data_IF_743495000241
#
_entry.id   IF_743495000241
#
_cell.length_a   1.000
_cell.length_b   1.000
_cell.length_c   1.000
_cell.angle_alpha   90.00
_cell.angle_beta   90.00
_cell.angle_gamma   90.00
#
_symmetry.space_group_name_H-M   'P 1'
#
loop_
_entity.id
_entity.type
_entity.pdbx_description
1 polymer ?
2 polymer ?
3 polymer ?
4 water ?
#
loop_
_entity_poly.entity_id
_entity_poly.type
_entity_poly.pdbx_seq_one_letter_code
_entity_poly.pdbx_strand_id
2 'polydeoxyribonucleotide' '(DC)(DT)(DC)(DA)(DA)(DA)(DA)(DA)(DA)(DC)(DA)(DT)(DA)(DA)(DA)(DA)(DT)(DA)(DA)(DC)' ?
3 'polydeoxyribonucleotide' '(DG)(DT)(DT)(DA)(DT)(DT)(DT)(DT)(DA)(DT)(DG)(DT)(DT)(DT)(DT)(DT)(DT)(DG)(DA)(DG)' ?
#
# COMPACT_ATOMS: atom_id res chain seq x y z
N UNK A 1 10.49 -10.84 1.94
CA UNK A 1 10.89 -9.93 3.09
C UNK A 1 9.66 -9.27 3.71
N UNK A 2 9.61 -9.24 5.05
CA UNK A 2 8.53 -8.63 5.76
C UNK A 2 8.86 -7.20 6.13
N UNK A 3 7.81 -6.37 6.24
CA UNK A 3 7.88 -4.96 6.63
C UNK A 3 7.02 -4.73 7.84
N UNK A 4 7.49 -3.92 8.78
CA UNK A 4 6.63 -3.49 9.87
C UNK A 4 6.26 -2.02 9.68
N UNK A 5 4.97 -1.76 9.62
CA UNK A 5 4.43 -0.47 9.23
C UNK A 5 3.80 0.21 10.47
N UNK A 6 4.31 1.40 10.77
CA UNK A 6 3.86 2.25 11.87
C UNK A 6 3.90 1.47 13.19
N UNK A 7 4.91 0.62 13.37
CA UNK A 7 4.96 -0.29 14.52
C UNK A 7 3.62 -0.99 14.81
N UNK A 8 2.81 -1.21 13.78
CA UNK A 8 1.48 -1.75 13.98
C UNK A 8 1.24 -3.00 13.14
N UNK A 9 1.49 -2.89 11.83
CA UNK A 9 1.13 -3.96 10.93
C UNK A 9 2.36 -4.69 10.50
N UNK A 10 2.27 -6.02 10.33
CA UNK A 10 3.33 -6.76 9.64
C UNK A 10 2.86 -7.17 8.26
N UNK A 11 3.57 -6.68 7.25
CA UNK A 11 3.21 -6.83 5.87
C UNK A 11 4.19 -7.78 5.21
N UNK A 12 3.65 -8.78 4.51
CA UNK A 12 4.47 -9.70 3.69
C UNK A 12 4.01 -9.66 2.27
N UNK A 13 4.85 -9.09 1.37
CA UNK A 13 4.44 -8.93 -0.02
C UNK A 13 4.52 -10.26 -0.81
N UNK A 14 5.16 -11.25 -0.22
CA UNK A 14 5.29 -12.53 -0.93
C UNK A 14 4.04 -13.41 -0.71
N UNK A 15 3.57 -13.47 0.52
CA UNK A 15 2.34 -14.14 0.85
C UNK A 15 1.14 -13.22 0.73
N UNK A 16 1.34 -11.92 0.50
CA UNK A 16 0.30 -10.88 0.51
C UNK A 16 -0.50 -10.81 1.81
N UNK A 17 0.17 -10.74 2.93
CA UNK A 17 -0.57 -10.75 4.16
C UNK A 17 -0.25 -9.51 4.93
N UNK A 18 -1.26 -9.06 5.68
CA UNK A 18 -1.18 -7.99 6.63
C UNK A 18 -1.69 -8.47 8.00
N UNK A 19 -0.88 -8.26 9.02
CA UNK A 19 -1.20 -8.66 10.35
C UNK A 19 -1.04 -7.51 11.35
N UNK A 20 -2.12 -7.31 12.10
CA UNK A 20 -2.25 -6.21 13.06
C UNK A 20 -1.75 -6.79 14.34
N UNK A 21 -0.77 -6.13 14.94
CA UNK A 21 -0.18 -6.66 16.19
C UNK A 21 -1.17 -6.86 17.39
N UNK A 22 -2.33 -6.19 17.35
CA UNK A 22 -3.44 -6.44 18.28
C UNK A 22 -4.15 -7.81 18.13
N UNK A 23 -3.91 -8.52 17.01
CA UNK A 23 -4.55 -9.82 16.72
C UNK A 23 -3.60 -11.03 16.87
N UNK A 24 -4.12 -12.11 17.50
CA UNK A 24 -3.42 -13.40 17.54
C UNK A 24 -3.91 -14.37 16.47
N UNK A 25 -5.12 -14.18 15.95
CA UNK A 25 -5.69 -15.12 14.97
C UNK A 25 -5.85 -14.49 13.59
N UNK A 26 -6.34 -13.26 13.53
CA UNK A 26 -6.71 -12.67 12.25
C UNK A 26 -5.46 -12.38 11.36
N UNK A 27 -5.50 -12.90 10.13
CA UNK A 27 -4.53 -12.54 9.04
C UNK A 27 -5.31 -11.86 7.93
N UNK A 28 -5.04 -10.59 7.67
CA UNK A 28 -5.71 -9.90 6.53
C UNK A 28 -5.08 -10.35 5.23
N UNK A 29 -5.89 -10.84 4.29
CA UNK A 29 -5.36 -11.30 3.02
C UNK A 29 -5.51 -10.13 2.06
N UNK A 30 -4.43 -9.52 1.64
CA UNK A 30 -4.56 -8.32 0.77
C UNK A 30 -4.82 -8.79 -0.62
N UNK A 31 -5.65 -8.10 -1.36
CA UNK A 31 -5.70 -8.39 -2.80
C UNK A 31 -4.36 -8.06 -3.47
N UNK A 32 -4.12 -8.66 -4.63
CA UNK A 32 -2.90 -8.45 -5.41
C UNK A 32 -2.53 -7.00 -5.65
N UNK A 33 -3.50 -6.18 -5.98
CA UNK A 33 -3.26 -4.75 -6.33
C UNK A 33 -2.84 -3.99 -5.07
N UNK A 34 -3.55 -4.24 -3.99
CA UNK A 34 -3.28 -3.62 -2.69
C UNK A 34 -1.91 -4.03 -2.13
N UNK A 35 -1.61 -5.31 -2.22
CA UNK A 35 -0.28 -5.76 -1.84
C UNK A 35 0.90 -5.12 -2.64
N UNK A 36 0.80 -5.14 -3.98
CA UNK A 36 1.81 -4.52 -4.83
C UNK A 36 1.97 -3.01 -4.63
N UNK A 37 0.87 -2.32 -4.43
CA UNK A 37 0.94 -0.87 -4.04
C UNK A 37 1.75 -0.69 -2.74
N UNK A 38 1.40 -1.49 -1.74
CA UNK A 38 2.01 -1.37 -0.42
C UNK A 38 3.47 -1.77 -0.48
N UNK A 39 3.81 -2.73 -1.37
CA UNK A 39 5.15 -3.13 -1.52
C UNK A 39 6.00 -2.02 -2.13
N UNK A 40 5.54 -1.39 -3.20
CA UNK A 40 6.32 -0.32 -3.81
C UNK A 40 6.43 0.87 -2.80
N UNK A 41 5.33 1.25 -2.17
CA UNK A 41 5.39 2.24 -1.11
C UNK A 41 6.41 1.95 0.01
N UNK A 42 6.44 0.72 0.49
CA UNK A 42 7.33 0.34 1.58
C UNK A 42 8.81 0.28 1.12
N UNK A 43 9.05 -0.01 -0.17
CA UNK A 43 10.42 -0.01 -0.72
C UNK A 43 10.94 1.40 -0.89
N UNK A 44 10.05 2.37 -0.94
CA UNK A 44 10.42 3.76 -1.04
C UNK A 44 9.75 4.66 -0.01
N UNK A 45 10.06 4.44 1.25
CA UNK A 45 9.34 5.11 2.31
C UNK A 45 9.42 6.61 2.25
N UNK A 46 8.31 7.28 2.52
CA UNK A 46 8.26 8.72 2.49
C UNK A 46 8.70 9.39 1.17
N UNK A 47 8.76 8.65 0.06
CA UNK A 47 8.92 9.28 -1.24
C UNK A 47 7.54 9.50 -1.84
N UNK A 48 7.39 10.57 -2.64
CA UNK A 48 6.19 10.80 -3.39
C UNK A 48 6.32 9.88 -4.60
N UNK A 49 5.48 8.84 -4.68
CA UNK A 49 5.51 7.88 -5.75
C UNK A 49 4.47 8.30 -6.79
N UNK A 50 4.91 8.57 -8.01
CA UNK A 50 3.97 8.94 -9.06
C UNK A 50 2.89 7.90 -9.36
N UNK A 51 1.78 8.38 -9.92
CA UNK A 51 0.74 7.48 -10.36
C UNK A 51 1.17 6.53 -11.45
N UNK A 52 1.95 7.04 -12.40
CA UNK A 52 2.54 6.20 -13.44
C UNK A 52 3.35 5.07 -12.85
N UNK A 53 4.19 5.41 -11.89
CA UNK A 53 4.99 4.40 -11.24
C UNK A 53 4.13 3.29 -10.60
N UNK A 54 3.13 3.70 -9.82
CA UNK A 54 2.28 2.71 -9.18
C UNK A 54 1.50 1.91 -10.25
N UNK A 55 1.03 2.59 -11.28
CA UNK A 55 0.30 1.94 -12.37
C UNK A 55 1.17 0.89 -13.08
N UNK A 56 2.42 1.25 -13.34
CA UNK A 56 3.38 0.37 -13.97
C UNK A 56 3.71 -0.82 -13.04
N UNK A 57 4.08 -0.52 -11.78
CA UNK A 57 4.48 -1.58 -10.85
C UNK A 57 3.38 -2.60 -10.58
N UNK A 58 2.17 -2.09 -10.42
CA UNK A 58 1.05 -2.88 -9.99
C UNK A 58 0.37 -3.62 -11.16
N UNK A 59 0.20 -2.96 -12.31
CA UNK A 59 -0.42 -3.58 -13.44
C UNK A 59 0.45 -3.78 -14.69
N UNK A 60 0.96 -2.70 -15.29
CA UNK A 60 1.54 -2.78 -16.65
C UNK A 60 2.73 -3.67 -16.77
N UNK A 61 3.62 -3.68 -15.78
CA UNK A 61 4.85 -4.43 -15.95
C UNK A 61 4.51 -5.93 -15.98
N UNK A 62 3.28 -6.30 -15.59
CA UNK A 62 2.79 -7.67 -15.69
C UNK A 62 1.81 -7.90 -16.85
N UNK A 63 1.69 -6.92 -17.75
CA UNK A 63 0.85 -7.03 -18.93
C UNK A 63 -0.60 -6.68 -18.66
N UNK A 64 -0.93 -6.22 -17.46
CA UNK A 64 -2.34 -5.89 -17.19
C UNK A 64 -2.65 -4.45 -17.63
N UNK A 65 -3.80 -4.30 -18.25
CA UNK A 65 -4.26 -3.05 -18.89
C UNK A 65 -5.51 -2.56 -18.14
N UNK A 66 -5.40 -1.49 -17.38
CA UNK A 66 -6.55 -0.99 -16.67
C UNK A 66 -6.51 0.55 -16.69
N UNK A 67 -7.64 1.19 -16.48
CA UNK A 67 -7.69 2.65 -16.39
C UNK A 67 -7.01 3.13 -15.11
N UNK A 68 -6.71 4.43 -15.07
CA UNK A 68 -6.20 5.08 -13.87
C UNK A 68 -7.16 4.93 -12.70
N UNK A 69 -8.46 4.89 -12.97
CA UNK A 69 -9.48 4.69 -11.89
C UNK A 69 -9.14 3.45 -10.99
N UNK A 70 -8.49 2.42 -11.55
CA UNK A 70 -8.10 1.17 -10.78
C UNK A 70 -7.09 1.47 -9.64
N UNK A 71 -6.11 2.36 -9.91
CA UNK A 71 -5.21 2.87 -8.89
C UNK A 71 -5.98 3.52 -7.75
N UNK A 72 -6.81 4.49 -8.08
CA UNK A 72 -7.56 5.20 -7.08
C UNK A 72 -8.47 4.26 -6.26
N UNK A 73 -9.07 3.31 -6.93
CA UNK A 73 -9.92 2.32 -6.21
C UNK A 73 -9.08 1.46 -5.32
N UNK A 74 -7.93 0.98 -5.81
CA UNK A 74 -7.07 0.09 -5.00
C UNK A 74 -6.51 0.81 -3.75
N UNK A 75 -6.14 2.09 -3.90
CA UNK A 75 -5.68 2.92 -2.77
C UNK A 75 -6.76 2.99 -1.65
N UNK A 76 -7.99 3.19 -2.08
CA UNK A 76 -9.12 3.32 -1.16
C UNK A 76 -9.36 2.03 -0.37
N UNK A 77 -9.35 0.87 -1.08
CA UNK A 77 -9.36 -0.48 -0.48
C UNK A 77 -8.20 -0.72 0.49
N UNK A 78 -6.99 -0.37 0.08
CA UNK A 78 -5.83 -0.47 0.99
C UNK A 78 -6.00 0.38 2.24
N UNK A 79 -6.35 1.65 2.06
CA UNK A 79 -6.52 2.51 3.21
C UNK A 79 -7.57 1.92 4.22
N UNK A 80 -8.63 1.35 3.67
CA UNK A 80 -9.65 0.68 4.44
C UNK A 80 -9.04 -0.50 5.21
N UNK A 81 -8.22 -1.32 4.56
CA UNK A 81 -7.58 -2.42 5.26
C UNK A 81 -6.64 -1.91 6.29
N UNK A 82 -6.00 -0.76 6.07
CA UNK A 82 -5.08 -0.27 7.10
C UNK A 82 -5.82 0.56 8.18
N UNK A 83 -7.10 0.86 7.97
CA UNK A 83 -7.84 1.75 8.84
C UNK A 83 -7.22 3.12 8.75
N UNK A 84 -6.81 3.51 7.54
CA UNK A 84 -6.14 4.77 7.32
C UNK A 84 -7.20 5.77 6.89
N UNK A 85 -7.26 6.90 7.57
CA UNK A 85 -8.28 7.90 7.27
C UNK A 85 -7.73 8.92 6.28
N UNK A 86 -8.53 9.26 5.27
CA UNK A 86 -8.09 10.03 4.09
C UNK A 86 -7.50 11.43 4.38
N UNK A 87 -8.06 12.19 5.29
CA UNK A 87 -7.29 13.28 5.94
C UNK A 87 -7.81 13.29 7.36
N UNK A 88 -7.06 12.87 8.38
CA UNK A 88 -5.61 12.82 8.42
C UNK A 88 -5.01 11.42 8.41
N UNK A 89 -4.25 11.12 7.35
CA UNK A 89 -3.69 9.80 7.23
C UNK A 89 -2.57 9.56 8.22
N UNK A 90 -2.32 8.31 8.49
CA UNK A 90 -1.15 7.89 9.24
C UNK A 90 -0.31 6.99 8.37
N UNK A 91 -0.90 6.48 7.29
CA UNK A 91 -0.12 5.58 6.42
C UNK A 91 0.13 6.20 5.03
N UNK A 92 -0.91 6.50 4.25
CA UNK A 92 -0.71 6.90 2.87
C UNK A 92 -1.35 8.26 2.64
N UNK A 93 -0.50 9.20 2.23
CA UNK A 93 -0.90 10.55 1.99
C UNK A 93 -0.98 10.80 0.47
N UNK A 94 -2.08 11.39 0.01
CA UNK A 94 -2.27 11.79 -1.37
C UNK A 94 -1.53 13.09 -1.67
N UNK A 95 -0.78 13.14 -2.77
CA UNK A 95 -0.13 14.41 -3.19
C UNK A 95 -0.72 14.80 -4.54
N UNK A 96 -1.67 15.73 -4.53
CA UNK A 96 -2.44 15.89 -5.73
C UNK A 96 -1.58 16.25 -6.92
N UNK A 97 -1.88 15.59 -8.04
CA UNK A 97 -1.17 15.80 -9.31
C UNK A 97 0.23 15.17 -9.29
N UNK A 98 0.60 14.53 -8.20
CA UNK A 98 1.89 13.85 -8.15
C UNK A 98 1.94 12.41 -7.67
N UNK A 99 0.87 11.91 -7.01
CA UNK A 99 0.82 10.50 -6.61
C UNK A 99 0.52 10.36 -5.14
N UNK A 100 1.22 9.45 -4.47
CA UNK A 100 0.97 9.09 -3.08
C UNK A 100 2.30 8.84 -2.40
N UNK A 101 2.27 8.90 -1.08
CA UNK A 101 3.44 8.91 -0.25
C UNK A 101 3.16 8.13 1.04
N UNK A 102 4.01 7.14 1.30
CA UNK A 102 3.91 6.38 2.55
C UNK A 102 4.58 7.21 3.65
N UNK A 103 3.77 7.69 4.60
CA UNK A 103 4.30 8.47 5.76
C UNK A 103 4.47 7.59 7.02
N UNK A 104 3.96 6.34 7.02
CA UNK A 104 4.20 5.45 8.18
C UNK A 104 5.67 5.05 8.24
N UNK A 105 6.20 4.83 9.44
CA UNK A 105 7.47 4.20 9.60
C UNK A 105 7.52 2.85 8.90
N UNK A 106 8.62 2.54 8.25
CA UNK A 106 8.83 1.23 7.69
C UNK A 106 10.04 0.67 8.37
N UNK A 107 9.93 -0.51 8.98
CA UNK A 107 11.10 -1.22 9.54
C UNK A 107 11.17 -2.54 8.78
N UNK A 108 12.35 -2.97 8.42
CA UNK A 108 12.43 -4.19 7.66
C UNK A 108 13.10 -5.25 8.50
#
# INVERSE_FOLDING_TARGET
>A
MKFILAEKFTFDPLSNTLIDKEDSEEIIRLGSNESRILWLLAQRPNEVISRNDLHDFVWREQGFEVDDSSLTQAISTLRKMLKDSTKSPQYVKTVPKRGYQLIARVETV
#
